data_IF_193261501018
#
_entry.id   IF_193261501018
#
_cell.length_a   1.000
_cell.length_b   1.000
_cell.length_c   1.000
_cell.angle_alpha   90.00
_cell.angle_beta   90.00
_cell.angle_gamma   90.00
#
_symmetry.space_group_name_H-M   'P 1'
#
loop_
_entity.id
_entity.type
_entity.pdbx_description
1 polymer ?
#
# COMPACT_ATOMS: atom_id res chain seq x y z
N UNK A 1 -10.81 -1.66 -4.77
CA UNK A 1 -11.73 -0.44 -4.48
C UNK A 1 -10.84 0.81 -4.92
N UNK A 2 -11.89 1.62 -5.01
CA UNK A 2 -11.19 2.91 -5.43
C UNK A 2 -12.47 3.87 -4.23
N UNK A 3 -11.76 4.71 -3.81
CA UNK A 3 -12.98 5.37 -2.46
C UNK A 3 -11.91 7.23 -3.21
N UNK A 4 -12.77 8.26 -2.36
CA UNK A 4 -12.60 9.47 -2.60
C UNK A 4 -11.55 10.44 -1.46
N UNK A 5 -11.06 8.98 -0.34
CA UNK A 5 -9.85 9.34 0.62
C UNK A 5 -8.46 8.90 0.37
N UNK A 6 -7.69 9.51 0.53
CA UNK A 6 -6.38 9.34 0.24
C UNK A 6 -6.26 8.10 1.71
N UNK A 7 -7.06 7.27 3.15
CA UNK A 7 -6.79 6.26 3.69
C UNK A 7 -7.37 5.16 2.81
N UNK A 8 -7.68 4.89 1.70
CA UNK A 8 -8.26 3.89 0.77
C UNK A 8 -7.03 3.03 0.81
N UNK A 9 -6.25 3.48 0.65
CA UNK A 9 -5.02 2.27 0.55
C UNK A 9 -4.78 1.37 1.85
N UNK A 10 -5.55 1.58 3.04
CA UNK A 10 -6.07 1.09 4.43
C UNK A 10 -5.77 -0.79 3.89
N UNK A 11 -7.06 -0.71 3.49
CA UNK A 11 -7.24 -1.83 2.63
C UNK A 11 -6.71 -2.86 2.09
N UNK A 12 -5.64 -2.33 1.28
CA UNK A 12 -4.47 -3.10 0.58
C UNK A 12 -3.66 -3.88 1.99
N UNK A 13 -3.50 -4.45 3.36
CA UNK A 13 -3.27 -5.35 3.92
C UNK A 13 -4.11 -6.01 4.26
N UNK A 14 -5.40 -6.26 3.77
CA UNK A 14 -6.28 -7.36 3.85
C UNK A 14 -6.13 -8.13 2.47
N UNK A 15 -5.10 -7.56 1.47
CA UNK A 15 -4.87 -8.30 0.72
C UNK A 15 -5.79 -7.93 -1.15
N UNK A 16 -6.67 -6.69 -0.48
CA UNK A 16 -7.56 -6.09 -1.88
C UNK A 16 -7.28 -4.79 -1.78
N UNK A 17 -6.52 -5.19 -3.75
CA UNK A 17 -6.09 -3.83 -3.96
C UNK A 17 -7.03 -2.88 -3.96
N UNK A 18 -6.68 -1.77 -3.44
CA UNK A 18 -7.40 -0.40 -3.34
C UNK A 18 -6.84 1.26 -3.46
N UNK A 19 -6.74 2.56 -3.80
CA UNK A 19 -6.36 3.12 -3.89
C UNK A 19 -7.31 4.22 -3.95
N UNK A 20 -6.82 5.48 -3.26
CA UNK A 20 -7.78 7.08 -3.29
C UNK A 20 -7.58 7.68 -4.99
N UNK A 21 -8.79 7.89 -4.96
CA UNK A 21 -8.86 8.59 -6.20
C UNK A 21 -9.63 9.82 -6.33
N UNK A 22 -9.37 11.26 -7.06
CA UNK A 22 -10.25 12.03 -7.32
C UNK A 22 -11.79 11.97 -7.55
N UNK A 23 -12.94 12.96 -7.01
CA UNK A 23 -14.46 12.76 -7.24
C UNK A 23 -15.35 12.27 -8.35
N UNK A 24 -14.30 13.02 -9.46
CA UNK A 24 -14.88 12.90 -10.76
C UNK A 24 -14.47 11.14 -11.21
N UNK A 25 -13.17 11.34 -10.94
CA UNK A 25 -12.95 9.35 -11.62
C UNK A 25 -14.29 8.40 -10.43
N UNK A 26 -14.34 8.89 -9.36
CA UNK A 26 -15.23 8.30 -8.23
C UNK A 26 -16.08 8.26 -9.02
N UNK A 27 -17.56 9.37 -9.44
CA UNK A 27 -18.19 9.65 -9.89
C UNK A 27 -18.22 8.42 -11.26
N UNK A 28 -17.54 8.35 -12.21
CA UNK A 28 -16.96 7.19 -13.56
C UNK A 28 -17.34 6.25 -13.27
N UNK A 29 -16.31 5.99 -11.44
CA UNK A 29 -16.93 4.37 -11.55
C UNK A 29 -17.56 3.95 -10.48
N UNK A 30 -18.72 5.34 -9.99
CA UNK A 30 -20.16 4.91 -10.11
C UNK A 30 -21.17 4.32 -11.33
N UNK A 31 -20.48 5.32 -11.93
CA UNK A 31 -21.54 5.13 -13.50
C UNK A 31 -21.03 3.99 -14.25
N UNK A 32 -20.35 2.80 -13.41
CA UNK A 32 -19.74 1.70 -14.28
C UNK A 32 -18.75 1.70 -15.22
N UNK A 33 -18.02 3.25 -15.59
CA UNK A 33 -17.07 3.35 -16.55
C UNK A 33 -15.69 2.68 -16.03
N UNK A 34 -15.17 2.13 -16.98
CA UNK A 34 -13.34 1.83 -16.51
C UNK A 34 -12.57 2.76 -16.05
N UNK A 35 -12.10 2.54 -15.63
CA UNK A 35 -10.61 3.46 -14.81
C UNK A 35 -10.00 2.86 -16.02
N UNK A 36 -9.02 3.93 -16.34
CA UNK A 36 -8.21 4.06 -17.14
C UNK A 36 -6.98 4.62 -16.39
N UNK A 37 -5.55 3.75 -16.29
CA UNK A 37 -4.57 3.81 -15.44
C UNK A 37 -3.83 3.15 -16.04
N UNK A 38 -2.23 3.80 -16.03
CA UNK A 38 -1.36 3.80 -16.62
C UNK A 38 -0.37 2.10 -15.82
N UNK A 39 -0.17 1.44 -16.67
CA UNK A 39 0.12 -0.17 -15.88
C UNK A 39 1.59 0.63 -15.03
N UNK A 40 1.33 0.41 -13.53
CA UNK A 40 2.18 1.25 -12.43
C UNK A 40 3.69 0.22 -12.23
N UNK A 41 4.93 0.45 -12.22
CA UNK A 41 5.75 0.28 -11.95
C UNK A 41 5.78 -1.10 -10.44
N UNK A 42 5.87 -1.77 -10.15
CA UNK A 42 5.71 -2.37 -8.88
C UNK A 42 7.25 -2.16 -8.39
N UNK A 43 7.41 -1.98 -7.15
CA UNK A 43 8.36 -2.30 -6.17
C UNK A 43 8.15 -3.14 -4.92
N UNK A 44 9.18 -4.16 -4.93
CA UNK A 44 9.06 -5.42 -4.19
C UNK A 44 9.74 -5.03 -2.63
N UNK A 45 9.04 -5.06 -1.27
CA UNK A 45 9.36 -4.78 -0.46
C UNK A 45 9.55 -5.86 0.55
N UNK A 46 11.02 -6.03 0.54
CA UNK A 46 11.46 -7.56 1.71
C UNK A 46 11.29 -7.50 2.96
N UNK A 47 10.51 -7.98 3.76
CA UNK A 47 10.82 -7.61 5.20
C UNK A 47 11.53 -9.25 5.90
N UNK A 48 12.31 -8.94 6.58
CA UNK A 48 13.15 -10.31 7.16
C UNK A 48 13.16 -10.04 8.42
N UNK A 49 13.57 -11.39 8.87
CA UNK A 49 13.50 -11.23 10.77
C UNK A 49 12.49 -11.33 11.58
N UNK A 50 11.75 -10.76 12.79
CA UNK A 50 11.33 -10.57 13.64
C UNK A 50 11.80 -8.65 14.36
N UNK A 51 10.87 -8.27 14.77
CA UNK A 51 11.07 -7.29 15.42
C UNK A 51 11.59 -7.54 16.92
N UNK A 52 12.42 -6.65 17.16
CA UNK A 52 12.77 -7.04 18.64
C UNK A 52 11.96 -6.47 19.64
N UNK A 53 12.16 -7.24 20.93
CA UNK A 53 11.35 -6.86 22.20
C UNK A 53 11.37 -5.79 22.18
N UNK A 54 10.04 -4.71 22.69
CA UNK A 54 10.05 -3.19 22.41
C UNK A 54 9.79 -2.22 21.55
N UNK A 55 9.80 -2.76 20.43
CA UNK A 55 9.56 -2.24 19.01
C UNK A 55 7.90 -2.27 18.55
N UNK A 56 7.23 -0.90 18.18
CA UNK A 56 6.47 -1.63 17.48
C UNK A 56 5.90 -1.14 16.62
N UNK A 57 4.56 -1.42 16.21
CA UNK A 57 4.15 -1.28 14.81
C UNK A 57 4.44 0.35 14.09
N UNK A 58 4.37 0.87 14.88
CA UNK A 58 4.85 2.48 14.40
C UNK A 58 6.47 2.57 14.09
N UNK A 59 6.97 2.09 14.81
CA UNK A 59 8.46 1.97 14.73
C UNK A 59 8.71 2.04 13.19
N UNK A 60 8.09 0.48 12.79
CA UNK A 60 8.46 -0.72 11.93
C UNK A 60 7.52 0.74 10.50
N UNK A 61 6.17 0.94 10.45
CA UNK A 61 5.49 1.98 9.71
C UNK A 61 7.03 2.95 9.39
N UNK A 62 6.66 3.98 10.55
CA UNK A 62 7.96 5.16 10.63
C UNK A 62 9.18 4.59 9.54
N UNK A 63 9.95 3.77 9.70
CA UNK A 63 11.26 3.38 8.89
C UNK A 63 10.77 3.01 7.71
N UNK A 64 9.89 1.76 7.07
CA UNK A 64 9.35 1.93 6.11
C UNK A 64 9.32 3.36 4.95
N UNK A 65 8.64 3.96 5.84
CA UNK A 65 8.09 5.19 5.09
C UNK A 65 9.02 5.43 4.72
N UNK A 66 10.32 6.13 5.84
CA UNK A 66 11.27 7.01 5.06
C UNK A 66 12.05 6.22 4.52
N UNK A 67 12.11 4.96 4.55
CA UNK A 67 12.81 4.07 3.35
C UNK A 67 12.40 4.69 1.90
N UNK A 68 11.01 4.47 1.82
CA UNK A 68 10.01 4.25 0.52
C UNK A 68 10.05 5.69 -0.17
N UNK A 69 10.27 7.07 0.63
CA UNK A 69 10.29 8.11 0.28
C UNK A 69 11.85 8.21 0.12
N UNK A 70 12.95 8.22 0.76
CA UNK A 70 13.67 8.26 0.06
C UNK A 70 13.91 7.67 -1.83
N UNK A 71 13.72 6.46 -1.61
CA UNK A 71 13.55 5.32 -2.71
C UNK A 71 13.01 5.99 -4.15
N UNK A 72 11.94 6.72 -3.55
CA UNK A 72 11.22 7.87 -4.44
C UNK A 72 10.29 6.85 -5.33
N UNK A 73 9.15 6.08 -4.68
CA UNK A 73 7.57 5.22 -5.36
C UNK A 73 6.75 6.30 -5.90
N UNK A 74 6.77 7.46 -6.55
CA UNK A 74 5.85 8.09 -7.17
C UNK A 74 5.37 7.00 -8.47
N UNK A 75 3.87 6.73 -7.91
CA UNK A 75 3.32 6.20 -9.16
C UNK A 75 3.76 4.97 -9.47
N UNK A 76 4.11 4.14 -8.50
CA UNK A 76 4.64 2.79 -8.12
C UNK A 76 3.83 2.08 -7.17
N UNK A 77 3.33 0.89 -7.65
CA UNK A 77 3.06 -0.46 -6.55
C UNK A 77 3.95 -0.86 -5.73
N UNK A 78 4.27 -0.43 -4.32
CA UNK A 78 4.37 -1.48 -3.08
C UNK A 78 3.98 -3.09 -3.03
N UNK A 79 4.82 -4.08 -3.21
CA UNK A 79 4.35 -5.02 -2.82
C UNK A 79 5.43 -6.04 -1.44
N UNK A 80 4.94 -6.01 -0.29
CA UNK A 80 5.30 -6.53 0.68
C UNK A 80 5.48 -8.07 0.50
N UNK A 81 6.56 -8.34 0.73
CA UNK A 81 6.69 -10.25 0.82
C UNK A 81 7.59 -10.38 1.88
N UNK A 82 7.83 -11.62 2.36
CA UNK A 82 8.81 -12.11 2.70
C UNK A 82 8.53 -12.63 4.36
N UNK A 83 9.53 -13.43 5.20
CA UNK A 83 9.09 -14.23 6.79
C UNK A 83 8.07 -13.64 7.54
N UNK A 84 8.52 -12.66 7.63
CA UNK A 84 7.80 -11.41 8.49
C UNK A 84 6.56 -11.35 7.87
N UNK A 85 6.18 -11.12 7.06
CA UNK A 85 4.54 -10.98 6.25
C UNK A 85 3.97 -12.14 6.59
N UNK A 86 4.44 -13.01 6.42
CA UNK A 86 3.70 -14.37 6.47
C UNK A 86 3.47 -15.08 7.82
N UNK A 87 4.40 -14.40 8.61
CA UNK A 87 3.82 -14.84 10.16
C UNK A 87 3.43 -13.82 10.99
N UNK A 88 2.79 -12.85 10.34
CA UNK A 88 2.11 -11.50 10.93
C UNK A 88 1.10 -10.60 9.71
N UNK A 89 0.23 -11.99 9.89
CA UNK A 89 -1.48 -11.98 8.82
C UNK A 89 -2.18 -10.75 8.94
N UNK A 90 -1.18 -9.52 10.10
CA UNK A 90 -2.37 -8.52 9.80
C UNK A 90 -1.71 -6.87 9.20
N UNK A 91 -0.65 -7.43 8.83
CA UNK A 91 0.07 -6.01 8.31
C UNK A 91 0.08 -6.53 6.64
#
# INVERSE_FOLDING_TARGET
MVGTDSYTTMIDGLGVVGWGVDGIEAEASMLSQPMSMVLPGVVGFKLLGKLRDGVTATDLVLIVTQMLRKHGIVGKFVHFYGKYIAENKLL
#
